data_IF_535485972293
#
_entry.id   IF_535485972293
#
_cell.length_a   1.000
_cell.length_b   1.000
_cell.length_c   1.000
_cell.angle_alpha   90.00
_cell.angle_beta   90.00
_cell.angle_gamma   90.00
#
_symmetry.space_group_name_H-M   'P 1'
#
loop_
_entity.id
_entity.type
_entity.pdbx_description
1 polymer ?
#
# COMPACT_ATOMS: atom_id res chain seq x y z
N UNK A 1 6.03 -31.87 25.22
CA UNK A 1 6.72 -30.82 23.90
C UNK A 1 6.85 -31.99 23.10
N UNK A 2 7.45 -32.68 22.88
CA UNK A 2 8.33 -33.84 21.90
C UNK A 2 7.18 -34.29 20.88
N UNK A 3 6.13 -34.80 21.37
CA UNK A 3 4.77 -35.70 20.81
C UNK A 3 4.37 -34.05 19.72
N UNK A 4 3.68 -33.20 20.54
CA UNK A 4 2.99 -32.03 19.57
C UNK A 4 4.23 -31.30 18.62
N UNK A 5 5.60 -31.30 18.64
CA UNK A 5 6.21 -31.11 17.68
C UNK A 5 6.51 -32.11 16.57
N UNK A 6 6.21 -33.26 17.30
CA UNK A 6 6.57 -34.67 16.06
C UNK A 6 5.27 -34.80 15.10
N UNK A 7 3.83 -34.35 15.49
CA UNK A 7 3.07 -34.50 14.81
C UNK A 7 3.04 -32.95 13.76
N UNK A 8 3.33 -32.11 14.44
CA UNK A 8 3.72 -30.36 13.63
C UNK A 8 4.43 -31.06 12.51
N UNK A 9 5.86 -31.71 12.64
CA UNK A 9 6.80 -32.07 11.77
C UNK A 9 5.94 -32.93 10.70
N UNK A 10 5.06 -33.91 11.38
CA UNK A 10 4.44 -35.11 10.37
C UNK A 10 3.67 -34.33 9.19
N UNK A 11 2.75 -32.86 9.59
CA UNK A 11 1.94 -32.53 8.83
C UNK A 11 3.17 -31.69 7.50
N UNK A 12 3.95 -31.18 8.09
CA UNK A 12 4.71 -30.10 7.26
C UNK A 12 5.33 -31.16 6.50
N UNK A 13 6.05 -32.52 6.69
CA UNK A 13 6.35 -33.40 5.97
C UNK A 13 5.27 -34.10 5.06
N UNK A 14 4.31 -34.16 5.47
CA UNK A 14 2.67 -34.68 4.39
C UNK A 14 2.46 -33.40 3.02
N UNK A 15 2.77 -32.34 3.94
CA UNK A 15 2.52 -30.89 2.37
C UNK A 15 3.90 -31.71 1.42
N UNK A 16 5.04 -31.27 1.86
CA UNK A 16 6.27 -31.02 1.33
C UNK A 16 7.14 -32.35 0.48
N UNK A 17 6.18 -33.81 0.60
CA UNK A 17 5.99 -34.67 0.23
C UNK A 17 5.43 -34.41 -1.47
N UNK A 18 3.98 -33.74 -1.01
CA UNK A 18 2.82 -33.88 -2.09
C UNK A 18 3.51 -32.58 -3.04
N UNK A 19 4.33 -33.61 -3.86
CA UNK A 19 4.50 -32.49 -5.46
C UNK A 19 3.46 -31.65 -6.16
N UNK A 20 2.49 -32.29 -6.06
CA UNK A 20 1.31 -31.46 -6.61
C UNK A 20 0.86 -30.60 -6.09
N UNK A 21 0.83 -30.72 -4.90
CA UNK A 21 0.16 -30.01 -3.89
C UNK A 21 1.00 -28.67 -4.08
N UNK A 22 2.39 -29.19 -3.90
CA UNK A 22 3.61 -27.93 -3.58
C UNK A 22 3.45 -27.09 -4.80
N UNK A 23 3.35 -27.57 -5.87
CA UNK A 23 3.50 -26.82 -7.35
C UNK A 23 2.60 -25.97 -7.28
N UNK A 24 0.72 -26.84 -7.28
CA UNK A 24 0.02 -25.82 -7.19
C UNK A 24 0.30 -24.98 -6.23
N UNK A 25 0.39 -25.15 -4.74
CA UNK A 25 0.72 -24.02 -3.82
C UNK A 25 1.81 -22.97 -3.82
N UNK A 26 2.56 -22.71 -4.78
CA UNK A 26 3.51 -22.05 -4.97
C UNK A 26 3.33 -21.33 -6.59
N UNK A 27 3.10 -22.02 -7.24
CA UNK A 27 3.06 -21.26 -8.57
C UNK A 27 1.94 -20.76 -9.09
N UNK A 28 0.60 -20.70 -8.79
CA UNK A 28 -0.87 -20.51 -8.51
C UNK A 28 -0.46 -18.97 -7.97
N UNK A 29 0.08 -18.74 -7.19
CA UNK A 29 -0.17 -17.76 -6.09
C UNK A 29 0.89 -16.90 -6.87
N UNK A 30 2.14 -16.76 -7.61
CA UNK A 30 2.64 -16.11 -7.46
C UNK A 30 2.99 -16.09 -9.45
N UNK A 31 2.37 -16.79 -10.18
CA UNK A 31 1.23 -16.72 -11.41
C UNK A 31 0.19 -15.17 -11.37
N UNK A 32 -0.61 -15.57 -9.75
CA UNK A 32 -1.46 -14.58 -10.29
C UNK A 32 -0.63 -12.94 -10.08
N UNK A 33 0.10 -13.29 -9.02
CA UNK A 33 0.71 -11.76 -8.53
C UNK A 33 1.32 -11.38 -9.52
N UNK A 34 2.10 -12.29 -10.66
CA UNK A 34 3.00 -11.81 -11.59
C UNK A 34 2.03 -11.17 -12.61
N UNK A 35 0.53 -12.05 -13.18
CA UNK A 35 -0.67 -11.67 -13.81
C UNK A 35 -1.06 -10.10 -13.37
N UNK A 36 -1.14 -9.83 -12.55
CA UNK A 36 -2.05 -9.15 -11.50
C UNK A 36 -0.88 -7.71 -11.39
N UNK A 37 -0.19 -7.69 -11.07
CA UNK A 37 1.11 -7.31 -10.86
C UNK A 37 1.77 -6.15 -11.80
N UNK A 38 1.54 -6.99 -12.91
CA UNK A 38 2.22 -6.74 -14.60
C UNK A 38 0.79 -5.69 -14.81
N UNK A 39 -0.58 -6.02 -15.41
CA UNK A 39 -1.86 -6.21 -16.15
C UNK A 39 -2.54 -4.72 -14.84
N UNK A 40 -1.44 -4.73 -13.72
CA UNK A 40 -2.34 -3.67 -12.78
C UNK A 40 -1.19 -2.59 -12.47
N UNK A 41 -0.07 -2.81 -12.56
CA UNK A 41 1.39 -2.77 -12.06
C UNK A 41 2.12 -1.97 -13.32
N UNK A 42 1.62 -2.75 -14.49
CA UNK A 42 2.32 -2.47 -15.78
C UNK A 42 2.04 -1.60 -16.67
N UNK A 43 1.64 -0.16 -16.40
CA UNK A 43 1.63 0.90 -17.06
C UNK A 43 1.94 1.82 -16.61
N UNK A 44 3.37 3.07 -17.08
CA UNK A 44 3.33 4.25 -16.83
C UNK A 44 2.04 5.41 -17.33
N UNK A 45 1.33 4.69 -16.39
CA UNK A 45 0.53 5.35 -16.27
C UNK A 45 0.68 6.88 -15.52
N UNK A 46 1.08 7.69 -16.36
CA UNK A 46 1.55 9.01 -16.25
C UNK A 46 0.16 9.57 -15.41
N UNK A 47 0.42 10.11 -14.64
CA UNK A 47 -1.08 10.80 -14.13
C UNK A 47 -1.67 11.64 -14.84
N UNK A 48 -3.13 11.73 -15.59
CA UNK A 48 -3.53 12.63 -16.73
C UNK A 48 -3.88 13.95 -15.89
N UNK A 49 -3.23 15.44 -16.09
CA UNK A 49 -3.23 16.54 -15.41
C UNK A 49 -3.54 17.06 -16.93
N UNK A 50 -4.43 18.27 -16.90
CA UNK A 50 -5.12 18.81 -17.81
C UNK A 50 -4.95 20.35 -17.29
N UNK A 51 -3.83 21.13 -18.00
CA UNK A 51 -3.17 22.59 -17.84
C UNK A 51 -4.12 23.61 -18.75
N UNK A 52 -4.48 24.33 -18.20
CA UNK A 52 -5.09 25.71 -18.70
C UNK A 52 -3.86 26.98 -18.43
N UNK A 53 -2.82 26.91 -19.08
CA UNK A 53 -1.77 28.50 -19.12
C UNK A 53 -2.39 29.08 -19.68
N UNK A 54 -3.24 30.34 -18.99
CA UNK A 54 -3.63 31.63 -19.72
C UNK A 54 -2.49 33.01 -19.68
N UNK A 55 -1.81 32.28 -19.18
CA UNK A 55 -0.48 33.46 -18.73
C UNK A 55 0.20 33.55 -20.33
N UNK A 56 1.31 32.17 -20.16
CA UNK A 56 2.11 31.72 -21.05
C UNK A 56 3.28 32.16 -20.96
N UNK A 57 3.71 32.89 -19.79
CA UNK A 57 4.96 33.45 -19.27
C UNK A 57 6.03 32.86 -19.01
N UNK A 58 7.17 32.61 -18.76
CA UNK A 58 8.52 32.55 -18.08
C UNK A 58 8.05 31.48 -16.29
N UNK A 59 7.44 32.53 -15.77
CA UNK A 59 6.79 31.91 -14.45
C UNK A 59 5.56 30.79 -14.63
N UNK A 60 5.02 31.11 -15.52
CA UNK A 60 3.86 30.26 -15.45
C UNK A 60 4.32 29.03 -16.16
N UNK A 61 4.89 28.95 -17.20
CA UNK A 61 6.34 27.37 -17.67
C UNK A 61 7.02 27.06 -16.16
N UNK A 62 7.15 27.73 -15.37
CA UNK A 62 7.98 27.02 -14.41
C UNK A 62 7.10 25.86 -13.45
N UNK A 63 5.58 27.26 -13.28
CA UNK A 63 5.04 25.88 -12.37
C UNK A 63 4.26 24.77 -13.06
N UNK A 64 4.15 25.00 -14.60
CA UNK A 64 3.85 23.71 -15.23
C UNK A 64 5.22 22.76 -15.31
N UNK A 65 6.30 23.20 -15.55
CA UNK A 65 7.14 22.34 -15.40
C UNK A 65 7.84 21.42 -14.14
N UNK A 66 6.50 21.96 -12.86
CA UNK A 66 6.80 21.31 -11.56
C UNK A 66 6.15 19.99 -11.95
N UNK A 67 5.27 19.72 -12.92
CA UNK A 67 4.64 18.53 -13.19
C UNK A 67 5.81 18.02 -14.26
N UNK A 68 6.47 17.08 -13.43
CA UNK A 68 7.62 16.11 -14.63
C UNK A 68 6.73 15.04 -15.87
N UNK A 69 7.60 15.40 -16.63
CA UNK A 69 6.42 14.45 -17.71
C UNK A 69 7.19 13.00 -17.76
N UNK A 70 7.86 12.87 -16.75
CA UNK A 70 7.99 11.29 -16.69
C UNK A 70 6.87 10.84 -15.75
N UNK A 71 6.29 11.19 -14.85
CA UNK A 71 5.27 10.81 -13.77
C UNK A 71 3.56 11.14 -14.01
N UNK A 72 3.81 12.64 -14.98
CA UNK A 72 1.99 13.24 -15.51
C UNK A 72 2.14 13.08 -17.00
N UNK A 73 0.98 13.00 -17.25
CA UNK A 73 0.57 13.15 -18.88
C UNK A 73 -0.03 14.57 -18.61
N UNK A 74 0.71 15.50 -19.40
CA UNK A 74 0.00 16.96 -19.29
C UNK A 74 -0.67 16.50 -20.42
N UNK A 75 -2.05 17.09 -20.33
CA UNK A 75 -3.16 17.85 -21.52
C UNK A 75 -2.98 19.59 -21.31
N UNK A 76 -2.70 19.88 -22.37
CA UNK A 76 -2.65 21.39 -22.29
C UNK A 76 -3.99 21.79 -23.05
N UNK A 77 -5.12 22.46 -22.23
CA UNK A 77 -6.89 22.71 -22.65
C UNK A 77 -7.03 23.84 -22.35
N UNK A 78 -8.14 24.46 -23.06
CA UNK A 78 -8.42 25.85 -22.41
C UNK A 78 -9.01 25.47 -21.20
N UNK A 79 -9.58 26.69 -20.47
CA UNK A 79 -10.15 27.05 -18.86
C UNK A 79 -11.60 25.93 -18.77
N UNK A 80 -12.09 26.19 -19.67
CA UNK A 80 -13.59 25.29 -19.51
C UNK A 80 -13.00 23.98 -20.18
N UNK A 81 -11.99 23.80 -20.86
CA UNK A 81 -12.05 21.98 -21.75
C UNK A 81 -11.31 21.30 -20.14
N UNK A 82 -10.47 22.38 -19.56
CA UNK A 82 -9.36 21.61 -18.19
C UNK A 82 -10.57 21.16 -17.08
N UNK A 83 -11.31 21.96 -16.88
CA UNK A 83 -12.24 21.81 -16.14
C UNK A 83 -13.43 20.64 -16.18
N UNK A 84 -13.93 20.59 -17.24
CA UNK A 84 -14.13 19.32 -17.90
C UNK A 84 -14.22 18.38 -17.99
N UNK A 85 -12.37 18.08 -18.30
CA UNK A 85 -11.50 16.39 -17.97
C UNK A 85 -11.51 16.66 -17.00
N UNK A 86 -11.24 17.19 -15.59
CA UNK A 86 -10.90 17.12 -14.25
C UNK A 86 -12.57 16.91 -13.71
N UNK A 87 -13.59 17.37 -14.41
CA UNK A 87 -15.13 17.13 -13.51
C UNK A 87 -15.15 15.38 -14.38
N UNK A 88 -15.05 15.13 -15.38
CA UNK A 88 -15.20 13.81 -16.24
C UNK A 88 -14.68 12.49 -15.62
N UNK A 89 -13.59 13.15 -14.76
CA UNK A 89 -12.27 11.48 -14.53
C UNK A 89 -11.44 11.59 -15.52
N UNK A 90 -11.52 12.03 -16.89
CA UNK A 90 -10.48 12.36 -17.87
C UNK A 90 -8.72 12.81 -17.17
N UNK A 91 -8.78 13.54 -16.21
CA UNK A 91 -7.98 14.36 -15.73
C UNK A 91 -8.04 13.77 -14.28
N UNK A 92 -6.88 13.36 -13.04
CA UNK A 92 -6.75 13.50 -12.41
C UNK A 92 -7.04 15.27 -11.23
N UNK A 93 -6.66 15.63 -12.13
CA UNK A 93 -7.15 17.47 -11.64
C UNK A 93 -6.67 18.47 -12.91
N UNK A 94 -6.99 19.37 -13.13
CA UNK A 94 -6.94 20.79 -13.34
C UNK A 94 -6.28 21.52 -12.93
N UNK A 95 -4.93 21.84 -13.39
CA UNK A 95 -4.01 23.54 -12.96
C UNK A 95 -4.27 24.59 -13.92
N UNK A 96 -5.65 25.52 -13.07
CA UNK A 96 -5.24 26.93 -14.26
C UNK A 96 -4.72 27.94 -13.50
N UNK A 97 -4.00 28.80 -14.43
CA UNK A 97 -3.09 29.34 -14.65
C UNK A 97 -3.71 31.03 -15.14
N UNK A 98 -4.22 32.20 -14.45
CA UNK A 98 -4.67 32.88 -14.92
C UNK A 98 -4.20 34.01 -15.50
N UNK A 99 -4.63 34.31 -16.86
CA UNK A 99 -3.85 35.19 -17.46
C UNK A 99 -3.45 36.79 -16.77
N UNK A 100 -2.35 37.32 -16.48
CA UNK A 100 -1.52 38.53 -15.91
C UNK A 100 -1.46 37.57 -14.86
N UNK A 101 -0.85 36.19 -14.64
CA UNK A 101 -0.03 35.70 -13.16
C UNK A 101 1.01 36.10 -13.12
N UNK A 102 2.43 36.34 -14.06
CA UNK A 102 3.62 36.82 -14.07
C UNK A 102 3.43 38.60 -13.19
N UNK A 103 3.06 39.38 -14.08
CA UNK A 103 2.89 41.06 -14.02
C UNK A 103 2.26 40.95 -12.25
N UNK A 104 1.26 39.94 -12.15
CA UNK A 104 0.44 40.45 -10.63
C UNK A 104 1.39 39.78 -9.27
N UNK A 105 2.29 38.84 -10.08
CA UNK A 105 3.38 37.98 -8.98
C UNK A 105 4.61 39.16 -9.02
N UNK A 106 5.11 39.93 -9.84
CA UNK A 106 6.05 40.12 -9.74
C UNK A 106 5.78 41.70 -9.06
N UNK A 107 4.60 42.27 -9.50
CA UNK A 107 4.39 43.29 -9.13
C UNK A 107 3.36 43.49 -7.23
N UNK A 108 3.36 42.05 -6.74
CA UNK A 108 3.20 41.72 -5.66
C UNK A 108 1.61 42.38 -5.45
N UNK A 109 1.08 41.88 -6.68
CA UNK A 109 -0.76 41.98 -6.62
C UNK A 109 -1.13 40.27 -6.24
N UNK A 110 -2.34 40.31 -5.55
CA UNK A 110 -2.19 38.53 -4.84
C UNK A 110 -3.29 37.85 -6.13
N UNK A 111 -2.79 36.63 -6.32
CA UNK A 111 -3.07 36.40 -7.98
C UNK A 111 -3.27 34.93 -7.29
N UNK A 112 -3.84 34.01 -7.73
CA UNK A 112 -4.60 32.50 -7.71
C UNK A 112 -4.34 31.58 -8.38
N UNK A 113 -3.26 30.65 -8.60
CA UNK A 113 -3.43 29.43 -9.32
C UNK A 113 -4.61 28.91 -9.06
N UNK A 114 -5.69 28.09 -9.59
CA UNK A 114 -6.60 27.44 -9.14
C UNK A 114 -6.51 26.09 -9.73
N UNK A 115 -6.71 25.07 -8.71
CA UNK A 115 -6.53 23.72 -8.91
C UNK A 115 -7.84 22.60 -8.73
N UNK A 116 -8.34 22.10 -9.57
CA UNK A 116 -9.42 21.61 -9.67
C UNK A 116 -9.53 20.20 -9.37
N UNK A 117 -10.29 19.73 -8.53
CA UNK A 117 -9.47 18.31 -8.02
C UNK A 117 -11.28 17.48 -7.62
N UNK A 118 -10.83 16.11 -7.91
CA UNK A 118 -12.07 15.18 -7.45
C UNK A 118 -11.28 14.78 -5.77
N UNK A 119 -12.04 15.52 -4.90
CA UNK A 119 -11.93 14.68 -3.34
C UNK A 119 -11.53 13.67 -3.36
N UNK A 120 -12.05 12.90 -3.97
CA UNK A 120 -11.75 11.37 -3.23
C UNK A 120 -10.71 10.53 -4.61
N UNK A 121 -9.66 11.37 -5.36
CA UNK A 121 -8.93 11.23 -5.98
C UNK A 121 -7.27 11.05 -4.99
N UNK A 122 -6.35 10.12 -4.74
CA UNK A 122 -5.23 10.16 -4.37
C UNK A 122 -4.47 10.78 -4.96
N UNK A 123 -4.62 10.35 -6.35
CA UNK A 123 -3.53 11.28 -7.32
C UNK A 123 -3.43 12.58 -7.64
N UNK A 124 -4.70 13.43 -7.29
CA UNK A 124 -4.77 15.17 -6.92
C UNK A 124 -3.78 15.44 -5.98
N UNK A 125 -3.86 14.62 -4.61
CA UNK A 125 -2.60 15.13 -4.12
C UNK A 125 -1.06 15.65 -4.12
N UNK A 126 -0.81 14.45 -4.61
CA UNK A 126 0.62 14.47 -4.89
C UNK A 126 0.47 16.22 -6.53
N UNK A 127 -0.55 16.21 -7.28
CA UNK A 127 -0.69 17.28 -8.04
C UNK A 127 -0.77 18.67 -7.39
N UNK A 128 -1.31 18.82 -6.22
CA UNK A 128 -1.55 20.02 -5.01
C UNK A 128 0.26 20.36 -4.84
N UNK A 129 0.78 18.72 -4.01
CA UNK A 129 1.63 19.90 -3.66
C UNK A 129 2.97 19.82 -4.44
N UNK A 130 2.86 19.08 -5.46
CA UNK A 130 4.16 19.76 -6.74
C UNK A 130 3.57 20.85 -7.19
N UNK A 131 2.81 21.38 -7.69
CA UNK A 131 2.25 22.50 -8.02
C UNK A 131 2.23 23.63 -6.83
N UNK A 132 1.99 23.53 -5.62
CA UNK A 132 1.99 24.52 -4.50
C UNK A 132 3.50 24.85 -4.01
N UNK A 133 4.06 23.94 -4.17
CA UNK A 133 5.54 24.11 -3.99
C UNK A 133 6.42 24.97 -4.65
N UNK A 134 5.91 24.32 -6.29
CA UNK A 134 6.62 25.19 -7.26
C UNK A 134 6.02 26.79 -7.32
N UNK A 135 4.48 26.96 -7.04
CA UNK A 135 3.98 28.30 -7.10
C UNK A 135 4.75 29.38 -5.83
N UNK A 136 4.91 28.54 -4.72
CA UNK A 136 5.48 29.25 -3.59
C UNK A 136 7.38 29.41 -3.74
N UNK A 137 7.67 28.76 -4.61
CA UNK A 137 9.26 29.19 -5.35
C UNK A 137 9.23 31.00 -5.89
N UNK A 138 7.82 30.18 -7.08
CA UNK A 138 8.29 31.13 -8.19
C UNK A 138 7.29 32.71 -7.07
N UNK A 139 6.96 32.94 -6.28
CA UNK A 139 6.55 33.79 -5.19
C UNK A 139 7.51 34.52 -4.12
N UNK A 140 8.37 33.48 -3.65
CA UNK A 140 9.16 33.85 -2.97
C UNK A 140 10.51 34.46 -3.66
N UNK A 141 10.62 34.28 -5.07
CA UNK A 141 11.58 34.69 -6.54
C UNK A 141 11.26 36.01 -6.37
N UNK A 142 10.08 36.14 -6.64
CA UNK A 142 9.54 37.88 -6.94
C UNK A 142 9.28 38.70 -5.82
N UNK A 143 9.06 38.06 -4.67
CA UNK A 143 9.12 38.69 -3.07
C UNK A 143 11.18 39.43 -3.43
N UNK A 144 11.98 38.58 -3.95
CA UNK A 144 13.02 38.91 -3.61
C UNK A 144 13.48 39.91 -4.45
N UNK A 145 12.84 40.60 -5.48
CA UNK A 145 13.23 41.58 -6.80
C UNK A 145 12.43 42.57 -5.83
N UNK A 146 11.45 42.66 -5.27
CA UNK A 146 10.67 43.73 -4.70
C UNK A 146 11.27 44.36 -3.88
N UNK A 147 11.68 43.71 -2.56
CA UNK A 147 13.05 43.76 -1.19
C UNK A 147 14.33 44.04 -2.00
N UNK A 148 14.84 44.08 -3.10
CA UNK A 148 15.95 44.14 -3.72
C UNK A 148 15.77 45.87 -4.08
N UNK A 149 14.90 46.06 -4.96
CA UNK A 149 14.49 47.01 -5.44
C UNK A 149 13.46 48.13 -4.39
N UNK A 150 13.32 48.10 -3.63
CA UNK A 150 13.21 48.61 -2.09
C UNK A 150 14.07 48.91 -1.68
N UNK A 151 15.09 48.47 -1.34
CA UNK A 151 16.58 48.85 -0.62
C UNK A 151 17.60 49.36 -1.66
N UNK A 152 17.52 49.33 -2.62
CA UNK A 152 17.99 50.50 -3.30
C UNK A 152 17.60 51.90 -3.71
N UNK A 153 16.21 51.95 -3.51
CA UNK A 153 15.85 52.97 -3.34
C UNK A 153 15.49 53.43 -2.06
N UNK A 154 15.99 53.05 -0.93
CA UNK A 154 15.74 53.47 0.43
C UNK A 154 17.22 53.81 0.50
N UNK A 155 18.23 53.26 -0.04
CA UNK A 155 19.58 53.89 -0.04
C UNK A 155 19.90 54.97 -1.00
N UNK A 156 18.85 55.40 -2.14
CA UNK A 156 19.51 56.47 -2.65
C UNK A 156 18.73 57.20 -2.09
N UNK A 157 17.84 57.27 -1.61
CA UNK A 157 17.46 58.32 -0.57
C UNK A 157 17.74 58.83 0.73
N UNK A 158 18.77 57.70 1.28
CA UNK A 158 19.54 57.88 2.42
C UNK A 158 20.35 58.68 2.09
N UNK A 159 21.24 58.74 1.17
CA UNK A 159 22.88 58.78 0.69
C UNK A 159 22.32 59.93 -0.24
N UNK A 160 21.34 60.12 -0.96
CA UNK A 160 21.47 61.11 -2.23
C UNK A 160 21.91 60.79 -3.10
N UNK A 161 22.77 59.43 -3.44
CA UNK A 161 23.63 58.58 -4.47
C UNK A 161 22.79 58.07 -5.08
N UNK A 162 23.00 57.76 -6.32
CA UNK A 162 22.12 56.97 -7.81
C UNK A 162 22.35 56.05 -7.27
N UNK A 163 21.71 54.72 -7.00
CA UNK A 163 22.27 53.54 -7.10
C UNK A 163 21.29 52.90 -7.76
N UNK A 164 22.24 52.00 -8.62
CA UNK A 164 20.80 51.52 -9.91
C UNK A 164 21.18 49.96 -9.41
N UNK A 165 19.58 49.09 -9.01
CA UNK A 165 19.50 48.07 -8.62
C UNK A 165 19.95 47.25 -10.40
N UNK A 166 20.57 46.00 -10.05
CA UNK A 166 20.46 44.61 -11.23
C UNK A 166 19.28 44.80 -11.69
N UNK A 167 19.15 44.30 -12.95
CA UNK A 167 18.05 43.78 -13.84
C UNK A 167 17.00 42.84 -13.15
N UNK A 168 15.99 43.14 -12.96
CA UNK A 168 14.56 42.26 -12.31
C UNK A 168 15.13 41.13 -12.52
N UNK A 169 15.56 40.00 -13.83
CA UNK A 169 15.70 38.77 -14.52
C UNK A 169 16.40 38.66 -14.42
N UNK A 170 17.74 39.24 -13.60
CA UNK A 170 19.14 39.09 -13.17
C UNK A 170 19.04 38.38 -10.89
N UNK A 171 18.50 39.23 -10.61
CA UNK A 171 17.52 38.96 -9.26
C UNK A 171 16.96 37.94 -9.50
N UNK A 172 15.95 37.62 -9.84
CA UNK A 172 14.95 36.45 -10.16
C UNK A 172 15.99 35.20 -10.82
N UNK A 173 17.04 35.32 -11.56
CA UNK A 173 17.70 34.16 -11.49
C UNK A 173 18.55 33.61 -10.98
N UNK A 174 19.15 34.67 -9.95
CA UNK A 174 20.36 34.89 -8.63
C UNK A 174 19.17 33.83 -7.60
N UNK A 175 18.52 34.56 -6.93
CA UNK A 175 17.36 33.95 -6.59
C UNK A 175 16.79 32.97 -6.75
N UNK A 176 16.58 31.95 -7.66
CA UNK A 176 16.21 30.91 -8.43
C UNK A 176 17.12 29.95 -8.14
N UNK A 177 18.67 30.04 -8.87
CA UNK A 177 20.06 29.49 -8.53
C UNK A 177 20.15 28.92 -6.74
N UNK A 178 19.61 30.36 -5.57
CA UNK A 178 20.27 29.72 -4.82
C UNK A 178 18.97 28.52 -3.87
N UNK A 179 18.16 28.31 -4.57
CA UNK A 179 16.82 26.83 -4.52
C UNK A 179 17.73 25.66 -4.89
N UNK A 180 18.29 25.91 -5.71
CA UNK A 180 19.41 24.47 -6.06
C UNK A 180 20.82 24.59 -6.23
N UNK A 181 21.02 23.07 -5.79
CA UNK A 181 20.55 22.02 -5.46
C UNK A 181 19.83 21.86 -3.78
N UNK A 182 20.27 22.90 -2.57
CA UNK A 182 19.22 22.99 -1.63
C UNK A 182 18.93 24.22 -1.60
N UNK A 183 17.24 24.42 -1.12
CA UNK A 183 16.92 25.73 -0.93
C UNK A 183 17.47 26.31 0.23
N UNK A 184 17.41 27.51 0.65
CA UNK A 184 18.07 28.33 1.31
C UNK A 184 16.47 28.18 3.24
N UNK A 185 15.80 27.88 2.73
CA UNK A 185 15.22 27.12 3.89
C UNK A 185 14.46 25.80 3.73
N UNK A 186 15.42 24.81 3.95
CA UNK A 186 14.87 23.55 4.32
C UNK A 186 14.02 23.12 5.36
N UNK A 187 12.93 22.94 5.72
CA UNK A 187 12.71 22.24 6.56
C UNK A 187 12.67 20.66 6.72
N UNK A 188 13.61 20.92 7.87
CA UNK A 188 14.27 19.15 8.05
C UNK A 188 13.23 18.46 8.10
N UNK A 189 12.58 18.01 7.00
CA UNK A 189 11.83 16.77 7.38
C UNK A 189 13.19 15.65 7.27
N UNK A 190 13.25 14.97 8.22
CA UNK A 190 14.65 14.24 8.19
C UNK A 190 14.26 12.99 7.41
N UNK A 191 15.33 12.96 6.01
CA UNK A 191 14.80 12.00 5.29
C UNK A 191 15.05 11.25 5.41
N UNK A 192 13.99 10.22 6.12
CA UNK A 192 13.93 8.94 5.86
C UNK A 192 14.36 8.43 4.31
N UNK A 193 15.86 7.71 4.25
CA UNK A 193 16.17 7.95 3.11
C UNK A 193 15.51 6.47 2.76
N UNK A 194 14.81 6.92 1.63
CA UNK A 194 13.56 6.01 0.61
C UNK A 194 14.97 5.58 -0.48
N UNK A 195 15.52 4.17 -0.29
CA UNK A 195 16.35 3.69 -1.38
C UNK A 195 16.19 3.55 -2.40
N UNK A 196 16.56 4.34 -2.90
CA UNK A 196 16.04 4.40 -4.70
C UNK A 196 15.16 2.95 -5.31
N UNK A 197 13.94 2.90 -5.11
CA UNK A 197 12.85 2.47 -6.12
C UNK A 197 13.08 2.50 -6.73
N UNK A 198 13.44 1.40 -7.71
CA UNK A 198 14.23 1.29 -9.40
C UNK A 198 12.91 0.80 -9.58
N UNK A 199 12.00 1.58 -10.25
CA UNK A 199 10.59 1.10 -10.98
C UNK A 199 9.98 2.67 -10.97
N UNK A 200 9.20 2.50 -12.19
CA UNK A 200 8.25 3.53 -12.15
C UNK A 200 7.33 3.49 -10.72
N UNK A 201 7.21 4.37 -9.93
CA UNK A 201 6.21 4.68 -8.14
C UNK A 201 4.94 3.37 -8.52
N UNK A 202 4.42 4.04 -9.53
CA UNK A 202 3.25 3.01 -10.29
C UNK A 202 3.01 1.55 -10.74
N UNK A 203 4.13 0.81 -10.51
CA UNK A 203 4.44 -0.28 -11.20
C UNK A 203 4.93 -1.07 -9.63
N UNK A 204 5.68 0.03 -9.27
CA UNK A 204 5.98 -0.70 -7.93
C UNK A 204 4.92 -0.88 -6.70
N UNK A 205 4.01 0.09 -6.80
CA UNK A 205 2.47 -0.06 -6.02
C UNK A 205 1.46 -1.31 -6.50
N UNK A 206 1.94 -1.33 -7.49
CA UNK A 206 0.99 -2.60 -8.31
C UNK A 206 1.71 -4.05 -7.90
N UNK A 207 2.91 -3.88 -7.98
CA UNK A 207 3.50 -5.60 -7.40
C UNK A 207 3.28 -5.75 -5.77
N UNK A 208 3.57 -4.27 -4.87
CA UNK A 208 3.58 -4.86 -3.44
C UNK A 208 1.95 -5.15 -3.23
N UNK A 209 0.88 -4.12 -3.49
CA UNK A 209 -0.12 -4.70 -3.34
C UNK A 209 -0.71 -6.18 -3.84
N UNK A 210 -0.43 -6.13 -4.76
CA UNK A 210 -0.82 -7.57 -5.13
C UNK A 210 0.04 -8.92 -4.65
N UNK A 211 1.03 -8.71 -3.97
CA UNK A 211 1.92 -9.37 -3.32
C UNK A 211 1.70 -9.41 -1.67
N UNK A 212 1.03 -8.78 -1.28
CA UNK A 212 0.56 -8.56 -0.13
C UNK A 212 -0.62 -9.32 0.03
N UNK A 213 -1.41 -8.81 -1.18
CA UNK A 213 -2.97 -9.64 -1.01
C UNK A 213 -3.11 -11.19 -1.45
N UNK A 214 -2.21 -11.05 -2.27
CA UNK A 214 -2.46 -12.75 -2.74
C UNK A 214 -1.85 -13.86 -1.49
N UNK A 215 -0.28 -13.11 -1.31
CA UNK A 215 0.36 -13.51 0.43
C UNK A 215 -0.89 -13.81 1.52
N UNK A 216 -1.87 -13.29 1.74
CA UNK A 216 -2.80 -13.32 3.05
C UNK A 216 -4.11 -14.11 2.34
N UNK A 217 -4.08 -14.12 1.15
CA UNK A 217 -5.04 -15.00 0.43
C UNK A 217 -4.77 -16.28 0.15
N UNK A 218 -3.70 -16.45 0.06
CA UNK A 218 -3.34 -17.86 0.18
C UNK A 218 -2.78 -18.73 1.16
N UNK A 219 -2.89 -18.10 2.11
CA UNK A 219 -2.49 -18.04 3.82
C UNK A 219 -3.99 -18.30 4.14
N UNK A 220 -4.74 -17.67 3.98
CA UNK A 220 -6.45 -18.29 3.92
C UNK A 220 -6.69 -19.02 3.66
N UNK A 221 -6.75 -19.63 1.84
CA UNK A 221 -6.87 -20.74 1.17
C UNK A 221 -6.23 -22.05 2.42
N UNK A 222 -4.76 -21.87 2.71
CA UNK A 222 -4.42 -23.06 3.39
C UNK A 222 -4.84 -23.16 4.50
N UNK A 223 -5.22 -22.25 5.06
CA UNK A 223 -5.42 -22.30 6.91
C UNK A 223 -7.32 -22.79 6.62
N UNK A 224 -7.95 -22.08 5.92
CA UNK A 224 -8.95 -22.49 5.84
C UNK A 224 -9.31 -24.33 5.09
N UNK A 225 -8.54 -24.89 4.20
CA UNK A 225 -8.18 -25.57 3.69
C UNK A 225 -8.15 -27.03 4.78
N UNK A 226 -7.36 -26.04 5.39
CA UNK A 226 -6.91 -27.35 6.59
C UNK A 226 -7.96 -28.35 7.43
N UNK A 227 -8.87 -27.74 7.05
CA UNK A 227 -10.55 -27.98 7.52
C UNK A 227 -10.76 -29.98 7.03
N UNK A 228 -9.90 -30.10 6.31
CA UNK A 228 -10.02 -31.05 5.12
C UNK A 228 -9.31 -32.05 5.76
N UNK A 229 -7.99 -31.78 6.09
CA UNK A 229 -7.15 -32.71 7.09
C UNK A 229 -8.09 -33.73 8.35
N UNK A 230 -9.11 -32.76 9.36
CA UNK A 230 -9.73 -33.30 10.16
C UNK A 230 -10.56 -34.09 9.82
N UNK A 231 -11.15 -34.12 8.46
CA UNK A 231 -12.15 -34.94 8.13
C UNK A 231 -11.25 -35.83 7.81
N UNK A 232 -10.21 -36.30 6.56
CA UNK A 232 -9.57 -37.13 6.31
C UNK A 232 -9.26 -38.02 7.10
N UNK A 233 -8.93 -37.63 8.11
CA UNK A 233 -8.69 -38.80 9.55
C UNK A 233 -9.47 -39.43 10.61
N UNK A 234 -10.67 -38.84 10.26
CA UNK A 234 -11.73 -39.09 11.00
C UNK A 234 -12.28 -40.48 10.02
N UNK A 235 -12.82 -39.91 8.64
CA UNK A 235 -13.01 -40.95 7.38
C UNK A 235 -12.07 -42.37 7.21
N UNK A 236 -10.86 -42.10 7.65
CA UNK A 236 -9.47 -43.13 7.34
C UNK A 236 -9.67 -43.87 8.84
N UNK A 237 -10.27 -43.29 9.73
CA UNK A 237 -10.06 -43.77 11.38
C UNK A 237 -8.56 -43.79 11.53
N UNK A 238 -7.70 -43.01 11.13
CA UNK A 238 -6.25 -43.05 11.56
C UNK A 238 -6.51 -42.10 12.92
N UNK A 239 -8.12 -40.86 13.60
CA UNK A 239 -7.84 -40.30 14.37
C UNK A 239 -8.15 -41.41 15.53
N UNK A 240 -8.68 -43.01 15.60
CA UNK A 240 -9.18 -43.32 16.58
C UNK A 240 -8.32 -44.45 17.04
N UNK A 241 -6.78 -44.65 15.92
CA UNK A 241 -5.55 -45.54 16.18
C UNK A 241 -4.84 -44.72 16.90
N UNK A 242 -4.69 -42.75 16.31
CA UNK A 242 -4.08 -42.26 17.35
C UNK A 242 -4.40 -42.09 18.99
N UNK A 243 -5.72 -41.94 19.46
CA UNK A 243 -6.04 -42.01 20.42
C UNK A 243 -5.95 -43.35 21.44
N UNK A 244 -5.54 -44.64 20.69
CA UNK A 244 -5.00 -45.63 21.50
C UNK A 244 -3.51 -45.00 21.75
N UNK A 245 -2.86 -44.65 21.34
CA UNK A 245 -1.50 -44.22 21.83
C UNK A 245 -1.65 -43.11 23.00
N UNK A 246 -0.82 -43.10 23.95
CA UNK A 246 -0.55 -42.74 25.13
C UNK A 246 -0.64 -41.02 24.79
N UNK A 247 -1.59 -40.41 23.82
CA UNK A 247 -1.55 -38.95 23.85
C UNK A 247 -2.74 -38.60 24.42
N UNK A 248 -2.83 -37.76 25.03
CA UNK A 248 -3.84 -36.89 25.31
C UNK A 248 -4.63 -36.06 23.95
N UNK A 249 -6.15 -35.97 24.48
CA UNK A 249 -6.63 -35.27 23.22
C UNK A 249 -6.53 -34.06 23.04
N UNK A 250 -5.76 -33.30 23.94
CA UNK A 250 -5.07 -31.80 24.44
C UNK A 250 -3.80 -32.22 23.25
N UNK A 251 -3.32 -32.71 23.10
CA UNK A 251 -1.99 -33.05 22.78
C UNK A 251 -2.17 -33.18 21.12
N UNK A 252 -2.86 -33.72 20.85
CA UNK A 252 -3.58 -34.39 19.21
C UNK A 252 -4.06 -32.91 18.38
N UNK A 253 -4.72 -32.17 19.47
CA UNK A 253 -5.53 -30.77 18.48
C UNK A 253 -4.47 -30.11 18.73
N UNK A 254 -3.84 -29.46 19.41
CA UNK A 254 -2.55 -28.47 19.61
C UNK A 254 -1.36 -29.27 19.24
N UNK A 255 -0.83 -30.31 18.00
CA UNK A 255 -0.29 -30.41 17.44
C UNK A 255 -0.23 -30.58 16.01
N UNK A 256 -1.96 -30.29 16.05
CA UNK A 256 -2.42 -30.03 14.67
C UNK A 256 -2.46 -29.04 14.44
N UNK A 257 -2.81 -28.57 15.74
CA UNK A 257 -3.31 -26.40 15.06
C UNK A 257 -1.71 -26.03 14.51
N UNK A 258 -0.78 -26.54 15.53
CA UNK A 258 0.40 -26.39 15.39
C UNK A 258 1.17 -26.56 13.73
N UNK A 259 1.04 -28.08 13.49
CA UNK A 259 1.44 -27.97 12.04
C UNK A 259 0.51 -27.34 11.11
N UNK A 260 -0.64 -26.99 11.28
CA UNK A 260 -1.11 -26.34 9.82
C UNK A 260 -0.76 -24.87 10.15
N UNK A 261 -0.68 -24.50 11.00
CA UNK A 261 -0.34 -23.05 11.44
C UNK A 261 1.39 -23.13 10.85
N UNK A 262 2.02 -23.78 11.00
CA UNK A 262 3.78 -24.18 10.71
C UNK A 262 3.41 -24.00 8.93
N UNK A 263 2.55 -24.74 8.53
CA UNK A 263 2.23 -24.88 7.05
C UNK A 263 2.27 -23.85 6.56
N UNK A 264 1.06 -22.49 7.29
CA UNK A 264 0.34 -21.42 6.02
C UNK A 264 1.89 -20.11 6.59
N UNK A 265 2.56 -20.46 7.58
CA UNK A 265 4.21 -19.76 7.97
C UNK A 265 5.22 -19.93 7.33
N UNK A 266 5.35 -21.46 6.35
CA UNK A 266 5.84 -21.72 5.45
C UNK A 266 5.25 -21.13 4.46
N UNK A 267 4.43 -21.65 3.78
CA UNK A 267 3.75 -20.98 2.48
C UNK A 267 3.73 -19.52 2.31
N UNK A 268 3.78 -18.32 3.43
CA UNK A 268 3.63 -16.93 3.55
C UNK A 268 5.30 -16.79 3.62
N UNK A 269 6.22 -17.28 4.14
CA UNK A 269 8.09 -17.15 3.52
C UNK A 269 8.12 -17.11 2.55
N UNK A 270 7.48 -18.35 1.77
CA UNK A 270 7.74 -18.52 0.41
C UNK A 270 7.45 -17.25 -0.28
N UNK A 271 5.99 -16.90 -0.12
CA UNK A 271 5.29 -15.85 -1.16
C UNK A 271 6.60 -14.40 -1.06
N UNK A 272 6.90 -13.82 0.79
CA UNK A 272 6.92 -12.95 0.66
C UNK A 272 8.48 -13.16 0.36
N UNK A 273 9.32 -14.03 0.35
CA UNK A 273 10.97 -14.07 -0.04
C UNK A 273 10.47 -13.66 -1.73
N UNK A 274 9.35 -14.66 -2.51
CA UNK A 274 9.66 -14.34 -3.68
C UNK A 274 9.06 -12.77 -4.31
N UNK A 275 8.14 -12.44 -3.61
CA UNK A 275 8.00 -11.03 -3.33
C UNK A 275 9.12 -9.90 -3.48
N UNK A 276 9.94 -10.12 -2.55
CA UNK A 276 11.30 -10.07 -2.42
C UNK A 276 11.95 -10.05 -3.84
N UNK A 277 12.70 -11.20 -3.92
CA UNK A 277 13.53 -11.68 -4.91
C UNK A 277 13.39 -11.41 -6.69
N UNK A 278 11.97 -11.76 -6.63
CA UNK A 278 11.58 -11.75 -8.17
C UNK A 278 10.76 -10.80 -8.62
N UNK A 279 10.12 -10.29 -7.31
CA UNK A 279 9.09 -8.71 -7.95
C UNK A 279 9.65 -7.57 -7.46
N UNK A 280 11.07 -7.86 -6.54
CA UNK A 280 11.90 -6.54 -5.89
C UNK A 280 10.69 -5.84 -5.29
N UNK A 281 10.13 -6.62 -4.76
CA UNK A 281 8.59 -5.99 -3.78
C UNK A 281 9.40 -5.23 -2.21
N UNK A 282 9.69 -3.91 -1.87
CA UNK A 282 9.87 -3.80 -0.85
C UNK A 282 9.10 -3.82 0.64
N UNK A 283 9.46 -5.01 0.91
CA UNK A 283 8.53 -5.38 2.15
C UNK A 283 9.20 -4.54 3.68
N UNK A 284 9.43 -2.93 2.80
CA UNK A 284 9.16 -2.14 4.15
C UNK A 284 10.67 -2.16 4.92
N UNK A 285 11.03 -1.07 5.76
CA UNK A 285 11.97 -0.64 6.56
C UNK A 285 11.86 -1.68 7.84
N UNK A 286 10.66 -1.76 8.20
CA UNK A 286 10.67 -2.69 9.77
C UNK A 286 10.30 -3.97 9.17
N UNK A 287 11.25 -4.88 9.31
CA UNK A 287 10.49 -6.71 8.98
C UNK A 287 10.04 -7.05 10.04
N UNK A 288 10.20 -6.79 11.18
CA UNK A 288 9.40 -7.13 12.25
C UNK A 288 7.97 -6.87 12.63
N UNK A 289 7.52 -5.74 11.98
CA UNK A 289 6.03 -5.34 11.83
C UNK A 289 5.60 -6.19 10.77
N UNK A 290 6.11 -6.70 9.42
CA UNK A 290 5.73 -7.42 8.60
C UNK A 290 5.30 -9.70 9.08
N UNK A 291 6.42 -9.26 10.00
CA UNK A 291 6.37 -10.87 10.61
C UNK A 291 5.29 -11.03 11.61
N UNK A 292 5.14 -9.74 12.50
CA UNK A 292 4.45 -9.44 13.36
C UNK A 292 2.54 -10.31 13.19
N UNK A 293 2.21 -9.31 11.84
CA UNK A 293 1.08 -9.26 10.91
C UNK A 293 0.33 -10.85 10.51
N UNK A 294 1.91 -11.20 9.66
CA UNK A 294 2.44 -12.18 8.88
C UNK A 294 1.62 -13.28 9.89
N UNK A 295 2.97 -13.67 10.96
CA UNK A 295 2.75 -14.71 12.07
C UNK A 295 0.95 -14.32 12.76
N UNK A 296 0.30 -13.22 13.30
CA UNK A 296 -0.79 -13.36 14.01
C UNK A 296 -1.94 -13.69 12.79
N UNK A 297 -1.88 -13.32 11.68
CA UNK A 297 -2.72 -13.38 10.73
C UNK A 297 -3.03 -14.88 10.41
N UNK A 298 -1.77 -15.92 10.50
CA UNK A 298 -1.38 -17.09 9.89
C UNK A 298 -2.48 -17.97 11.62
N UNK A 299 -2.16 -17.43 12.59
CA UNK A 299 -2.86 -17.72 13.32
C UNK A 299 -4.02 -17.85 13.21
N UNK A 300 -5.05 -16.86 13.30
CA UNK A 300 -6.24 -15.90 13.04
C UNK A 300 -6.57 -17.38 11.56
N UNK A 301 -5.96 -17.72 10.43
CA UNK A 301 -6.47 -18.40 9.77
C UNK A 301 -6.61 -20.00 9.93
N UNK A 302 -5.50 -20.36 10.40
CA UNK A 302 -5.60 -21.76 11.34
C UNK A 302 -7.09 -22.07 12.31
N UNK A 303 -7.04 -20.63 12.97
CA UNK A 303 -8.26 -21.32 13.98
C UNK A 303 -9.44 -20.95 13.39
N UNK A 304 -9.19 -20.01 12.24
CA UNK A 304 -10.77 -20.42 11.39
C UNK A 304 -10.80 -21.40 11.05
N UNK A 305 -9.95 -22.31 10.16
CA UNK A 305 -9.53 -23.53 9.65
C UNK A 305 -10.69 -24.72 10.45
N UNK A 306 -9.90 -24.70 11.99
CA UNK A 306 -10.32 -25.59 12.77
C UNK A 306 -11.78 -25.16 13.11
N UNK A 307 -12.61 -23.96 13.61
CA UNK A 307 -13.22 -23.80 13.57
C UNK A 307 -14.70 -24.36 12.18
N UNK A 308 -14.23 -23.87 10.84
CA UNK A 308 -14.84 -24.81 9.68
C UNK A 308 -14.93 -26.33 9.83
N UNK A 309 -13.50 -26.95 10.40
CA UNK A 309 -13.68 -28.32 10.44
C UNK A 309 -14.68 -29.21 11.16
N UNK A 310 -15.57 -28.34 12.12
CA UNK A 310 -16.56 -28.35 13.15
C UNK A 310 -17.88 -28.31 12.41
N UNK A 311 -18.15 -27.39 11.11
CA UNK A 311 -19.18 -27.62 10.64
C UNK A 311 -19.54 -28.22 9.14
N UNK A 312 -18.16 -28.97 8.49
CA UNK A 312 -18.25 -29.56 7.40
C UNK A 312 -18.18 -30.84 7.71
N UNK A 313 -18.66 -32.14 6.92
CA UNK A 313 -18.94 -33.43 6.83
C UNK A 313 -18.41 -34.15 5.94
N UNK A 314 -18.40 -33.32 4.33
CA UNK A 314 -17.79 -34.15 3.41
C UNK A 314 -16.57 -32.96 2.76
N UNK A 315 -15.76 -33.77 1.89
CA UNK A 315 -14.71 -33.32 1.56
C UNK A 315 -14.89 -31.94 0.60
N UNK A 316 -16.20 -32.43 -0.68
CA UNK A 316 -16.82 -31.41 -1.27
C UNK A 316 -17.51 -30.06 -0.35
N UNK A 317 -17.59 -30.45 0.83
CA UNK A 317 -18.16 -29.05 1.69
C UNK A 317 -17.02 -28.41 2.18
N UNK A 318 -15.88 -29.12 2.72
CA UNK A 318 -14.48 -27.92 2.78
C UNK A 318 -13.91 -27.86 1.69
N UNK A 319 -13.94 -28.18 0.47
CA UNK A 319 -13.63 -27.42 -0.89
C UNK A 319 -14.69 -26.14 -1.00
N UNK A 320 -15.93 -26.64 -0.95
CA UNK A 320 -16.64 -25.24 -1.44
C UNK A 320 -16.47 -24.00 -0.57
N UNK A 321 -16.82 -24.48 0.60
CA UNK A 321 -16.43 -23.66 1.84
C UNK A 321 -15.41 -22.84 1.66
N UNK A 322 -14.08 -23.56 1.70
CA UNK A 322 -12.95 -23.06 1.54
C UNK A 322 -12.60 -21.67 0.65
N UNK A 323 -13.05 -22.53 -1.13
CA UNK A 323 -13.49 -21.46 -1.99
C UNK A 323 -13.77 -20.09 -1.79
N UNK A 324 -14.99 -20.31 -1.45
CA UNK A 324 -16.16 -19.05 -0.49
C UNK A 324 -15.85 -17.68 -0.10
N UNK A 325 -15.08 -19.24 1.54
CA UNK A 325 -14.73 -17.86 2.38
C UNK A 325 -13.27 -17.30 2.11
N UNK A 326 -12.31 -17.82 1.59
CA UNK A 326 -11.53 -17.62 1.10
C UNK A 326 -11.33 -16.48 0.56
N UNK A 327 -11.81 -16.37 -0.87
CA UNK A 327 -12.44 -15.64 -1.44
C UNK A 327 -13.05 -14.63 -1.45
N UNK A 328 -14.30 -14.87 -0.41
CA UNK A 328 -14.84 -13.40 -0.33
C UNK A 328 -14.64 -12.81 0.74
N UNK A 329 -13.57 -13.09 1.66
CA UNK A 329 -13.02 -12.62 3.04
C UNK A 329 -11.97 -12.33 2.52
N UNK A 330 -11.09 -12.43 1.26
CA UNK A 330 -10.02 -12.27 1.08
C UNK A 330 -10.05 -10.75 0.17
N UNK A 331 -11.41 -10.59 -0.58
CA UNK A 331 -11.67 -9.71 -1.65
C UNK A 331 -12.48 -8.27 -0.56
N UNK A 332 -13.11 -8.97 0.15
CA UNK A 332 -14.00 -7.91 1.31
C UNK A 332 -13.07 -7.48 2.04
N UNK A 333 -11.52 -8.03 2.59
CA UNK A 333 -10.43 -7.87 3.03
C UNK A 333 -9.60 -6.82 2.69
N UNK A 334 -9.37 -6.55 1.47
CA UNK A 334 -8.71 -5.56 0.54
C UNK A 334 -7.60 -6.53 -0.22
N UNK A 335 -7.44 -7.91 -0.59
CA UNK A 335 -6.36 -7.96 -1.21
C UNK A 335 -6.53 -8.02 -2.41
N UNK A 336 -7.45 -7.71 -3.37
CA UNK A 336 -7.36 -7.97 -4.80
C UNK A 336 -7.82 -6.00 -5.18
N UNK A 337 -8.17 -5.14 -4.01
CA UNK A 337 -7.95 -3.84 -4.10
C UNK A 337 -7.24 -2.85 -3.02
N UNK A 338 -6.73 -1.82 -3.10
CA UNK A 338 -6.49 -0.66 -2.22
C UNK A 338 -7.34 -0.69 -1.06
N UNK A 339 -7.64 -1.05 0.07
CA UNK A 339 -8.74 -0.59 0.96
C UNK A 339 -9.21 1.24 1.09
N UNK A 340 -7.86 2.03 0.17
CA UNK A 340 -8.27 3.59 0.31
C UNK A 340 -8.64 3.93 -0.47
N UNK A 341 -9.03 2.78 -1.73
CA UNK A 341 -10.29 3.83 -3.23
C UNK A 341 -11.68 3.14 -2.56
N UNK A 342 -12.10 2.24 -1.93
CA UNK A 342 -13.21 1.74 -1.40
C UNK A 342 -14.15 2.79 -0.65
N UNK A 343 -15.64 2.77 -0.52
CA UNK A 343 -16.40 3.82 0.07
C UNK A 343 -15.70 3.52 1.87
N UNK A 344 -16.11 4.42 2.98
CA UNK A 344 -16.29 4.39 4.10
C UNK A 344 -17.13 2.97 4.58
N UNK A 345 -18.24 2.51 4.25
CA UNK A 345 -19.15 1.19 4.61
C UNK A 345 -18.52 0.20 4.03
N UNK A 346 -17.90 0.24 3.11
CA UNK A 346 -16.71 -0.97 2.50
C UNK A 346 -15.78 -1.16 3.04
N UNK A 347 -15.12 0.04 3.76
CA UNK A 347 -13.81 -0.29 4.49
C UNK A 347 -13.88 -0.78 6.27
N UNK A 348 -15.44 -0.24 6.77
CA UNK A 348 -16.08 -0.81 8.01
C UNK A 348 -15.89 -1.99 8.00
N UNK A 349 -16.59 -2.94 6.91
CA UNK A 349 -17.00 -4.20 6.68
C UNK A 349 -15.92 -5.15 6.44
N UNK A 350 -14.90 -4.27 5.64
CA UNK A 350 -13.38 -4.80 5.52
C UNK A 350 -12.75 -5.08 7.32
N UNK A 351 -12.56 -4.31 7.80
CA UNK A 351 -12.37 -4.46 9.16
C UNK A 351 -13.27 -5.15 10.25
N UNK A 352 -14.07 -5.91 9.68
CA UNK A 352 -14.96 -7.31 10.58
C UNK A 352 -14.22 -8.37 9.79
N UNK A 353 -13.33 -8.51 8.52
CA UNK A 353 -12.60 -9.93 8.43
C UNK A 353 -11.40 -9.77 8.83
N UNK A 354 -10.60 -11.16 9.06
CA UNK A 354 -9.46 -10.84 9.44
C UNK A 354 -8.05 -10.40 8.38
N UNK A 355 -8.71 -10.40 7.18
CA UNK A 355 -7.87 -9.68 5.89
C UNK A 355 -7.44 -7.98 5.59
N UNK A 356 -8.53 -7.94 6.21
CA UNK A 356 -8.60 -6.37 6.18
C UNK A 356 -8.16 -5.89 7.38
N UNK A 357 -7.99 -6.27 8.29
CA UNK A 357 -7.26 -6.19 9.42
C UNK A 357 -5.65 -6.03 8.97
N UNK A 358 -5.11 -7.87 8.64
CA UNK A 358 -4.14 -7.46 7.95
C UNK A 358 -3.62 -6.77 7.04
N UNK A 359 -4.69 -6.50 5.95
CA UNK A 359 -4.08 -5.83 4.98
C UNK A 359 -3.47 -3.88 5.47
N UNK A 360 -4.36 -4.18 6.11
CA UNK A 360 -4.51 -2.42 6.84
C UNK A 360 -3.37 -1.78 7.58
N UNK A 361 -2.97 -3.51 8.47
CA UNK A 361 -1.48 -3.15 8.78
C UNK A 361 0.09 -3.91 7.95
N UNK A 362 -0.12 -4.31 6.95
CA UNK A 362 1.13 -4.48 6.06
C UNK A 362 0.75 -3.34 5.29
N UNK A 363 -0.30 -2.65 4.45
CA UNK A 363 -0.18 -1.47 3.59
C UNK A 363 0.28 -0.27 4.71
N UNK A 364 0.14 0.13 6.25
CA UNK A 364 0.75 1.13 6.87
C UNK A 364 2.53 1.09 6.74
N UNK A 365 2.55 -0.26 7.44
CA UNK A 365 4.11 -1.15 7.37
C UNK A 365 5.07 -0.76 5.88
N UNK A 366 4.32 -1.28 4.82
CA UNK A 366 5.11 -1.72 3.76
C UNK A 366 5.18 -0.62 2.64
N UNK A 367 4.09 -0.11 2.87
CA UNK A 367 3.18 0.95 1.44
C UNK A 367 3.67 2.40 2.26
N UNK A 368 3.25 2.59 3.43
CA UNK A 368 3.57 3.96 3.83
C UNK A 368 4.36 4.04 5.06
N UNK A 369 5.76 3.12 4.83
CA UNK A 369 6.58 2.99 5.42
C UNK A 369 6.71 3.70 6.66
N UNK A 370 5.26 3.05 7.97
CA UNK A 370 5.33 3.25 9.21
C UNK A 370 5.87 2.14 9.88
N UNK A 371 6.59 2.36 11.44
CA UNK A 371 7.36 1.57 11.74
C UNK A 371 6.36 0.44 12.90
N UNK A 372 7.39 -0.45 13.37
CA UNK A 372 6.64 -1.50 13.90
C UNK A 372 5.23 -1.26 15.09
N UNK A 373 5.39 0.25 15.49
CA UNK A 373 3.96 0.39 16.54
C UNK A 373 2.96 0.93 15.52
N UNK A 374 2.51 0.52 14.28
CA UNK A 374 1.73 0.46 13.28
C UNK A 374 1.10 -1.40 13.37
N UNK A 375 2.11 -1.65 13.46
CA UNK A 375 1.38 -3.26 13.22
C UNK A 375 1.10 -3.72 14.69
N UNK A 376 1.13 -3.17 15.87
CA UNK A 376 0.59 -4.04 17.24
C UNK A 376 -0.34 -3.71 17.27
N UNK A 377 -1.63 -2.96 16.76
CA UNK A 377 -3.16 -2.89 16.81
C UNK A 377 -3.82 -3.90 16.07
N UNK A 378 -3.43 -3.62 14.45
CA UNK A 378 -3.70 -4.98 13.46
C UNK A 378 -3.66 -6.30 14.14
N UNK A 379 -2.09 -7.33 14.54
CA UNK A 379 -1.60 -8.03 15.08
C UNK A 379 -2.90 -8.68 16.37
N UNK A 380 -3.13 -7.54 17.24
CA UNK A 380 -3.59 -7.52 18.61
C UNK A 380 -5.03 -7.87 18.16
N UNK A 381 -5.41 -7.19 17.25
CA UNK A 381 -7.04 -7.71 16.83
C UNK A 381 -7.25 -9.17 16.53
N UNK A 382 -5.91 -9.23 15.05
CA UNK A 382 -5.76 -10.54 14.55
C UNK A 382 -5.73 -11.76 15.52
N UNK A 383 -4.65 -11.62 16.98
CA UNK A 383 -5.06 -12.81 17.94
C UNK A 383 -5.89 -12.69 18.67
N UNK A 384 -7.40 -11.67 18.77
CA UNK A 384 -8.06 -11.68 19.33
C UNK A 384 -8.79 -12.85 18.57
N UNK A 385 -8.75 -12.25 17.25
CA UNK A 385 -9.80 -13.24 16.02
C UNK A 385 -8.86 -14.68 16.15
N UNK A 386 -8.11 -14.66 16.28
CA UNK A 386 -7.36 -16.29 16.47
C UNK A 386 -7.59 -17.25 17.88
N UNK A 387 -7.69 -16.29 18.47
CA UNK A 387 -8.31 -17.08 20.10
C UNK A 387 -10.01 -17.01 20.10
N UNK A 388 -10.84 -16.22 19.49
CA UNK A 388 -12.04 -16.81 19.44
C UNK A 388 -12.75 -17.91 18.48
N UNK A 389 -11.82 -17.66 17.18
CA UNK A 389 -12.16 -19.04 16.34
C UNK A 389 -11.47 -20.03 16.86
N UNK A 390 -10.38 -20.37 17.14
CA UNK A 390 -10.00 -21.37 18.31
C UNK A 390 -10.60 -21.59 19.23
N UNK A 391 -11.01 -20.75 19.83
CA UNK A 391 -11.85 -21.33 21.24
C UNK A 391 -13.08 -22.24 20.63
N UNK A 392 -13.67 -21.53 19.84
CA UNK A 392 -14.89 -22.23 19.45
C UNK A 392 -14.87 -23.43 18.62
N UNK A 393 -13.69 -23.51 17.75
CA UNK A 393 -13.59 -24.38 17.09
C UNK A 393 -12.71 -25.62 17.73
N UNK A 394 -12.36 -25.72 19.05
CA UNK A 394 -11.80 -26.92 19.96
C UNK A 394 -13.35 -26.74 20.69
N UNK A 395 -13.68 -26.12 20.82
CA UNK A 395 -15.16 -26.72 22.19
C UNK A 395 -15.94 -27.80 21.09
N UNK A 396 -15.82 -27.25 20.21
CA UNK A 396 -17.06 -28.07 19.26
C UNK A 396 -16.22 -29.12 18.23
N UNK A 397 -15.26 -29.56 18.35
CA UNK A 397 -14.17 -30.26 17.86
C UNK A 397 -14.67 -31.37 18.48
N UNK A 398 -15.33 -32.94 18.05
CA UNK A 398 -15.98 -33.78 18.54
C UNK A 398 -15.01 -35.01 17.94
N UNK A 399 -14.01 -35.62 18.97
CA UNK A 399 -13.35 -37.04 18.45
C UNK A 399 -13.37 -37.66 18.43
N UNK A 400 -14.45 -38.12 18.19
CA UNK A 400 -15.59 -39.28 18.06
C UNK A 400 -16.16 -39.74 16.66
#
# INVERSE_FOLDING_TARGET
>A
MSRIWNLARLNLTQVLMDRTGLITLIFVPLMLTFIFGSVMGGGERRIPVAVADLDRSAQSAEIVGALDESSYQITRAGENEAAAMASSGEAAAAVVIPKGFAADVLGGVDTKVRILKDPRSTSSIAIVEAVTGRVQRVAANAATIRIVQAAFRDASAATGAHYTPAPPADIYSYSDRLWSPDPPLSVSEVPVTVSKVRGSATQAMGFQQYSMGFTLMFMMFMGLGSAGGFLDEREQGTLARLLTTPTSRTELVAGKVLGIYVTVLFEAVIMVGFGAFVFNVPWGYDPLGVVMIVATFGLATTGLGVMISTLVRTRGQVSAMTAVLATALSMLGGSYWPLDIVSPAMRTIALMTPTGWAMTGLTDVVVRYQGTSHAVLPSAVLLGMAALFLSIGVARLKLE
#
